data_IF_287037885190
#
_entry.id   IF_287037885190
#
_cell.length_a   1.000
_cell.length_b   1.000
_cell.length_c   1.000
_cell.angle_alpha   90.00
_cell.angle_beta   90.00
_cell.angle_gamma   90.00
#
_symmetry.space_group_name_H-M   'P 1'
#
loop_
_entity.id
_entity.type
_entity.pdbx_description
1 polymer ?
#
# COMPACT_ATOMS: atom_id res chain seq x y z
N UNK A 1 -39.35 -12.42 5.11
CA UNK A 1 -39.03 -10.94 4.96
C UNK A 1 -37.49 -10.19 5.68
N UNK A 2 -37.39 -10.32 7.10
CA UNK A 2 -36.54 -10.19 7.64
C UNK A 2 -35.22 -10.30 7.47
N UNK A 3 -35.33 -11.94 7.35
CA UNK A 3 -34.07 -12.74 7.09
C UNK A 3 -33.58 -12.31 5.07
N UNK A 4 -34.25 -12.04 4.67
CA UNK A 4 -33.34 -11.97 3.07
C UNK A 4 -33.13 -10.77 2.87
N UNK A 5 -34.02 -9.61 3.47
CA UNK A 5 -33.17 -8.54 3.63
C UNK A 5 -31.53 -8.42 4.36
N UNK A 6 -31.37 -9.12 5.31
CA UNK A 6 -30.33 -8.97 5.93
C UNK A 6 -29.32 -10.26 4.92
N UNK A 7 -29.25 -10.95 4.18
CA UNK A 7 -28.77 -11.82 3.33
C UNK A 7 -28.35 -10.41 2.01
N UNK A 8 -29.29 -10.26 1.24
CA UNK A 8 -28.98 -8.79 0.16
C UNK A 8 -27.86 -7.66 0.96
N UNK A 9 -27.97 -7.53 2.06
CA UNK A 9 -27.28 -6.25 2.97
C UNK A 9 -25.68 -7.07 3.11
N UNK A 10 -25.68 -8.05 3.23
CA UNK A 10 -23.95 -8.90 3.53
C UNK A 10 -23.77 -8.93 1.86
N UNK A 11 -24.81 -9.60 0.87
CA UNK A 11 -24.14 -9.91 -0.22
C UNK A 11 -23.53 -8.21 -0.61
N UNK A 12 -24.46 -7.13 -0.70
CA UNK A 12 -23.64 -6.06 -0.46
C UNK A 12 -22.60 -5.28 -0.76
N UNK A 13 -22.73 -5.83 0.88
CA UNK A 13 -21.61 -5.60 1.75
C UNK A 13 -19.83 -6.37 0.94
N UNK A 14 -20.14 -7.83 0.92
CA UNK A 14 -18.97 -8.41 0.14
C UNK A 14 -19.01 -7.85 -1.03
N UNK A 15 -20.01 -7.53 -1.69
CA UNK A 15 -19.68 -6.74 -3.10
C UNK A 15 -18.91 -5.77 -3.55
N UNK A 16 -19.15 -4.96 -2.60
CA UNK A 16 -18.71 -3.45 -2.22
C UNK A 16 -16.92 -3.68 -1.84
N UNK A 17 -17.05 -4.48 -1.06
CA UNK A 17 -15.34 -5.08 -0.63
C UNK A 17 -14.50 -5.75 -1.40
N UNK A 18 -15.18 -6.38 -2.32
CA UNK A 18 -14.74 -6.80 -3.46
C UNK A 18 -14.30 -5.87 -4.78
N UNK A 19 -15.15 -4.83 -5.01
CA UNK A 19 -14.77 -3.58 -6.47
C UNK A 19 -13.90 -2.80 -5.67
N UNK A 20 -13.72 -2.38 -3.56
CA UNK A 20 -12.70 -2.01 -3.70
C UNK A 20 -11.54 -2.46 -3.81
N UNK A 21 -11.22 -3.87 -3.60
CA UNK A 21 -10.00 -4.66 -3.44
C UNK A 21 -9.75 -4.54 -5.10
N UNK A 22 -10.54 -4.80 -6.27
CA UNK A 22 -9.86 -4.85 -7.47
C UNK A 22 -9.71 -3.80 -7.80
N UNK A 23 -9.93 -2.44 -7.47
CA UNK A 23 -9.97 -1.21 -7.36
C UNK A 23 -8.23 -0.95 -6.77
N UNK A 24 -7.82 -1.36 -5.99
CA UNK A 24 -6.54 -1.36 -5.67
C UNK A 24 -5.79 -2.07 -6.08
N UNK A 25 -6.08 -3.51 -6.87
CA UNK A 25 -5.18 -4.31 -7.74
C UNK A 25 -4.80 -3.81 -8.94
N UNK A 26 -5.93 -2.94 -10.12
CA UNK A 26 -6.03 -2.36 -10.79
C UNK A 26 -4.80 -0.81 -10.44
N UNK A 27 -5.19 -0.08 -9.57
CA UNK A 27 -3.62 0.41 -9.07
C UNK A 27 -2.50 -0.11 -9.07
N UNK A 28 -2.42 -0.90 -8.64
CA UNK A 28 -1.17 -1.48 -7.99
C UNK A 28 -0.14 -1.79 -9.44
N UNK A 29 -1.51 -2.48 -11.07
CA UNK A 29 -0.47 -2.91 -12.13
C UNK A 29 -0.47 -1.66 -12.79
N UNK A 30 -0.42 -0.59 -12.16
CA UNK A 30 -0.09 0.84 -12.66
C UNK A 30 1.50 0.99 -12.44
N UNK A 31 1.70 0.47 -11.46
CA UNK A 31 3.26 0.66 -10.85
C UNK A 31 4.57 -0.48 -10.55
N UNK A 32 3.96 -1.44 -11.07
CA UNK A 32 4.52 -2.72 -11.04
C UNK A 32 5.39 -3.62 -11.96
N UNK A 33 6.45 -3.96 -11.53
CA UNK A 33 7.20 -4.60 -12.82
C UNK A 33 7.09 -6.04 -13.40
N UNK A 34 6.95 -6.82 -14.45
CA UNK A 34 6.21 -7.64 -15.25
C UNK A 34 6.95 -9.03 -13.79
N UNK A 35 7.71 -9.07 -12.84
CA UNK A 35 8.47 -9.79 -12.53
C UNK A 35 7.31 -9.88 -11.27
N UNK A 36 6.78 -8.90 -11.09
CA UNK A 36 5.36 -8.62 -9.62
C UNK A 36 4.30 -8.98 -9.80
N UNK A 37 3.99 -8.83 -11.65
CA UNK A 37 2.81 -9.42 -11.46
C UNK A 37 2.01 -11.13 -11.42
N UNK A 38 3.50 -12.09 -11.50
CA UNK A 38 3.09 -13.12 -10.52
C UNK A 38 2.69 -13.29 -9.08
N UNK A 39 3.28 -12.22 -8.18
CA UNK A 39 2.40 -12.09 -6.71
C UNK A 39 1.18 -11.45 -6.96
N UNK A 40 0.77 -10.95 -7.81
CA UNK A 40 -0.40 -10.40 -7.61
C UNK A 40 -1.69 -11.59 -8.80
N UNK A 41 -1.05 -12.26 -9.25
CA UNK A 41 -2.02 -13.78 -10.22
C UNK A 41 -1.86 -14.54 -8.86
N UNK A 42 -0.64 -15.03 -8.10
CA UNK A 42 -1.17 -16.03 -7.04
C UNK A 42 -1.79 -15.75 -5.52
N UNK A 43 -2.21 -14.38 -5.64
CA UNK A 43 -2.98 -13.76 -4.80
C UNK A 43 -4.23 -13.70 -5.40
N UNK A 44 -4.49 -13.61 -6.84
CA UNK A 44 -6.05 -13.57 -7.03
C UNK A 44 -5.75 -15.20 -7.05
N UNK A 45 -5.74 -16.06 -7.59
CA UNK A 45 -5.69 -17.37 -7.44
C UNK A 45 -5.81 -18.14 -5.90
N UNK A 46 -5.23 -17.69 -4.76
CA UNK A 46 -5.23 -17.93 -3.71
C UNK A 46 -6.97 -17.72 -2.92
N UNK A 47 -7.49 -16.65 -3.06
CA UNK A 47 -8.54 -16.01 -2.92
C UNK A 47 -9.86 -16.14 -3.82
N UNK A 48 -9.19 -17.20 -4.52
CA UNK A 48 -10.34 -18.04 -5.56
C UNK A 48 -11.16 -17.33 -7.03
N UNK A 49 -9.87 -16.05 -6.89
CA UNK A 49 -11.00 -14.87 -8.53
C UNK A 49 -9.91 -15.79 -9.48
N UNK A 50 -9.05 -16.28 -9.52
CA UNK A 50 -8.28 -17.36 -10.67
C UNK A 50 -8.13 -18.84 -10.43
N UNK A 51 -8.04 -19.18 -11.76
CA UNK A 51 -7.48 -20.52 -11.70
C UNK A 51 -6.14 -20.84 -11.32
N UNK A 52 -5.71 -22.01 -10.57
CA UNK A 52 -3.98 -21.86 -9.78
C UNK A 52 -3.90 -22.66 -11.29
N UNK A 53 -2.01 -22.46 -11.54
CA UNK A 53 -1.56 -22.98 -12.56
C UNK A 53 -1.12 -24.15 -12.29
N UNK A 54 -1.82 -25.21 -13.26
CA UNK A 54 -1.03 -26.44 -13.10
C UNK A 54 0.54 -26.30 -13.50
N UNK A 55 1.46 -26.99 -12.20
CA UNK A 55 2.95 -27.06 -12.90
C UNK A 55 3.66 -25.91 -12.44
N UNK A 56 3.47 -24.94 -11.64
CA UNK A 56 4.73 -24.02 -11.07
C UNK A 56 5.26 -24.70 -9.96
N UNK A 57 6.49 -25.20 -10.21
CA UNK A 57 7.28 -25.77 -9.05
C UNK A 57 7.44 -24.43 -8.17
N UNK A 58 7.42 -24.58 -6.74
CA UNK A 58 6.89 -23.42 -5.66
C UNK A 58 8.18 -22.87 -6.17
N UNK A 59 8.37 -21.66 -6.88
CA UNK A 59 9.38 -20.50 -6.78
C UNK A 59 10.13 -20.53 -5.10
N UNK A 60 11.22 -21.18 -4.92
CA UNK A 60 11.46 -20.56 -3.60
C UNK A 60 10.84 -19.11 -3.12
N UNK A 61 10.42 -18.85 -2.14
CA UNK A 61 9.92 -17.41 -1.42
C UNK A 61 10.93 -16.71 -1.86
N UNK A 62 10.88 -15.87 -3.12
CA UNK A 62 11.70 -14.56 -3.11
C UNK A 62 11.47 -13.83 -1.95
N UNK A 63 12.92 -12.93 -1.55
CA UNK A 63 12.76 -11.95 -0.74
C UNK A 63 11.65 -11.44 -1.06
N UNK A 64 10.52 -10.42 -0.05
CA UNK A 64 9.48 -9.69 -0.88
C UNK A 64 10.85 -8.46 -0.75
N UNK A 65 11.11 -7.68 -1.79
CA UNK A 65 11.50 -6.68 -2.29
C UNK A 65 10.31 -5.18 -2.15
N UNK A 66 10.91 -4.26 -1.59
CA UNK A 66 10.32 -3.05 -1.13
C UNK A 66 11.15 -2.29 -2.01
N UNK A 67 10.14 -0.69 -2.52
CA UNK A 67 10.59 -0.16 -3.32
C UNK A 67 11.20 0.98 -2.39
N UNK A 68 12.57 1.48 -2.40
CA UNK A 68 13.40 2.01 -1.22
C UNK A 68 13.51 3.76 -1.91
N UNK A 69 13.53 4.74 -1.26
CA UNK A 69 13.67 6.06 -1.34
C UNK A 69 14.64 6.55 -0.34
N UNK A 70 15.18 7.47 -0.14
CA UNK A 70 16.13 8.08 0.28
C UNK A 70 15.17 9.77 0.07
N UNK A 71 14.85 10.36 1.20
CA UNK A 71 14.90 11.97 1.90
C UNK A 71 15.58 12.76 1.41
N UNK A 72 15.36 13.59 1.32
CA UNK A 72 16.63 14.88 1.08
C UNK A 72 17.38 15.12 2.63
N UNK A 73 16.59 14.69 3.97
CA UNK A 73 17.34 14.62 5.00
C UNK A 73 18.19 13.41 5.29
N UNK A 74 18.21 12.43 4.05
CA UNK A 74 19.09 11.15 4.61
C UNK A 74 17.77 10.03 4.70
N UNK A 75 16.90 10.23 5.61
CA UNK A 75 16.18 9.20 6.17
C UNK A 75 15.40 7.70 4.54
N UNK A 76 15.52 6.84 5.74
CA UNK A 76 14.85 5.54 4.33
C UNK A 76 13.61 5.93 4.31
N UNK A 77 12.55 5.84 2.89
CA UNK A 77 11.53 5.98 2.98
C UNK A 77 10.89 4.01 1.61
N UNK A 78 9.98 3.39 2.33
CA UNK A 78 9.95 2.63 1.75
C UNK A 78 8.57 1.84 1.34
N UNK A 79 8.21 1.92 -0.34
CA UNK A 79 7.20 1.71 -0.40
C UNK A 79 6.73 0.34 -0.69
N UNK A 80 5.63 0.08 -0.76
CA UNK A 80 4.69 -1.61 -0.97
C UNK A 80 3.92 -0.78 -1.65
N UNK A 81 4.22 -1.73 -3.02
CA UNK A 81 3.93 -1.84 -4.51
C UNK A 81 2.37 -2.49 -4.59
N UNK A 82 2.36 -3.57 -4.30
CA UNK A 82 1.30 -4.87 -4.45
C UNK A 82 0.81 -5.18 -2.94
N UNK A 83 -0.20 -5.91 -2.87
CA UNK A 83 -0.66 -5.82 -1.23
C UNK A 83 0.38 -7.11 -0.29
N UNK A 84 1.14 -7.66 -0.72
CA UNK A 84 1.76 -8.32 -0.17
C UNK A 84 3.10 -7.61 0.67
N UNK A 85 3.18 -7.00 0.06
CA UNK A 85 4.29 -5.98 -0.04
C UNK A 85 3.97 -5.21 1.02
N UNK A 86 2.72 -4.19 0.83
CA UNK A 86 1.92 -3.75 1.73
C UNK A 86 1.87 -4.56 3.05
N UNK A 87 1.39 -5.63 3.22
CA UNK A 87 1.14 -6.32 4.42
C UNK A 87 2.03 -6.78 4.57
N UNK A 88 3.51 -7.11 3.91
CA UNK A 88 5.02 -7.27 4.76
C UNK A 88 5.76 -5.79 5.06
N UNK A 89 5.53 -5.07 4.75
CA UNK A 89 6.54 -3.72 4.85
C UNK A 89 5.19 -3.39 6.38
N UNK A 90 3.95 -3.02 6.63
CA UNK A 90 3.51 -2.79 7.41
C UNK A 90 3.20 -3.93 8.69
N UNK A 91 3.37 -5.10 8.44
CA UNK A 91 3.16 -5.71 9.85
C UNK A 91 4.43 -6.59 10.22
N UNK A 92 5.17 -6.55 9.76
CA UNK A 92 6.87 -7.27 9.64
C UNK A 92 7.86 -6.51 9.64
N UNK A 93 8.43 -5.40 8.36
CA UNK A 93 9.39 -4.84 8.58
C UNK A 93 9.28 -3.40 9.44
N UNK A 94 8.36 -2.68 9.06
CA UNK A 94 8.46 -1.58 10.53
C UNK A 94 8.23 -1.75 11.59
N UNK A 95 9.09 -1.06 12.26
CA UNK A 95 8.70 -0.90 13.85
C UNK A 95 7.30 -0.07 14.58
N UNK A 96 6.98 -0.24 15.51
CA UNK A 96 5.89 0.51 15.96
C UNK A 96 5.85 2.47 16.40
N UNK A 97 7.01 2.62 15.86
CA UNK A 97 7.22 4.37 15.98
C UNK A 97 7.79 4.50 15.04
N UNK A 98 7.67 3.56 14.14
CA UNK A 98 7.54 4.23 12.56
C UNK A 98 6.57 5.05 11.76
N UNK A 99 6.44 6.13 11.26
CA UNK A 99 5.47 6.69 10.38
C UNK A 99 5.16 6.00 9.30
N UNK A 100 3.60 5.51 9.22
CA UNK A 100 3.01 5.15 8.34
C UNK A 100 1.97 5.88 7.31
N UNK A 101 2.02 6.18 6.17
CA UNK A 101 1.14 6.88 4.81
C UNK A 101 0.28 6.28 4.02
N UNK A 102 -0.44 6.51 3.71
CA UNK A 102 -1.93 6.02 3.15
C UNK A 102 -2.51 7.06 2.33
N UNK A 103 -3.43 7.00 0.97
CA UNK A 103 -3.95 7.98 0.70
C UNK A 103 -5.55 7.86 1.54
N UNK A 104 -5.89 9.17 1.44
CA UNK A 104 -7.69 8.81 2.20
C UNK A 104 -8.48 8.43 1.31
N UNK A 105 -9.21 7.39 1.50
CA UNK A 105 -10.23 7.11 0.92
C UNK A 105 -10.50 6.65 -0.85
N UNK A 106 -8.49 6.82 -0.83
CA UNK A 106 -8.53 6.60 -2.08
C UNK A 106 -7.33 5.11 -2.11
N UNK A 107 -7.75 4.23 -3.54
CA UNK A 107 -6.89 3.15 -3.43
C UNK A 107 -5.06 3.42 -4.18
N UNK A 108 -4.65 2.90 -2.99
CA UNK A 108 -3.06 3.63 -3.06
C UNK A 108 -2.22 2.69 -2.19
N UNK A 109 -0.51 2.99 -2.17
CA UNK A 109 0.44 1.71 -2.17
C UNK A 109 0.41 2.33 -0.08
N UNK A 110 0.97 1.34 0.75
CA UNK A 110 1.53 1.52 1.92
C UNK A 110 2.84 2.74 1.48
N UNK A 111 3.51 3.47 2.55
CA UNK A 111 4.63 4.26 2.56
C UNK A 111 4.95 4.30 3.91
N UNK A 112 6.19 3.85 4.60
CA UNK A 112 6.69 3.64 5.79
C UNK A 112 7.94 4.39 5.74
N UNK A 113 8.46 5.72 6.72
CA UNK A 113 9.32 6.34 6.76
C UNK A 113 10.42 5.26 8.00
N UNK A 114 11.69 5.19 7.95
CA UNK A 114 12.07 3.93 8.84
C UNK A 114 13.45 5.14 9.76
N UNK A 115 12.17 5.93 10.64
CA UNK A 115 12.94 6.43 11.74
C UNK A 115 12.11 7.01 12.51
N UNK A 116 11.88 7.47 13.80
CA UNK A 116 11.33 7.25 14.79
C UNK A 116 10.93 8.60 14.99
N UNK A 117 12.01 9.71 14.55
CA UNK A 117 12.05 11.71 14.52
C UNK A 117 12.14 11.62 13.47
N UNK A 118 11.24 11.80 12.25
CA UNK A 118 11.43 11.87 10.99
C UNK A 118 10.87 13.39 10.66
N UNK A 119 12.09 14.32 9.85
CA UNK A 119 11.94 16.15 9.78
C UNK A 119 10.69 15.83 9.10
N UNK A 120 9.70 17.61 9.46
CA UNK A 120 8.85 17.66 8.57
C UNK A 120 9.00 17.59 7.01
N UNK A 121 9.88 17.83 6.38
CA UNK A 121 10.74 17.59 5.22
C UNK A 121 10.27 16.04 4.42
N UNK A 122 10.48 15.35 5.58
CA UNK A 122 10.97 13.60 5.14
C UNK A 122 9.23 13.35 4.96
N UNK A 123 8.54 13.73 6.43
CA UNK A 123 7.09 13.60 6.19
C UNK A 123 6.32 14.36 5.09
N UNK A 124 6.45 14.89 4.57
CA UNK A 124 5.95 15.68 3.30
C UNK A 124 6.23 15.27 1.69
N UNK A 125 7.82 14.52 1.78
CA UNK A 125 7.94 13.59 1.09
C UNK A 125 7.56 11.97 0.77
N UNK A 126 7.47 11.76 1.92
CA UNK A 126 6.50 10.36 2.46
C UNK A 126 5.24 10.49 1.88
N UNK A 127 4.87 11.70 1.73
CA UNK A 127 3.05 11.61 2.05
C UNK A 127 3.12 12.12 0.40
N UNK A 128 4.15 12.97 -0.22
CA UNK A 128 4.10 12.90 -1.59
C UNK A 128 4.58 11.70 -2.13
N UNK A 129 4.81 10.44 -1.76
CA UNK A 129 5.13 9.27 -2.68
C UNK A 129 4.06 8.24 -2.50
N UNK A 130 3.19 8.33 -1.14
CA UNK A 130 2.08 8.20 -1.03
C UNK A 130 0.71 8.57 -2.14
N UNK A 131 0.76 9.59 -2.36
CA UNK A 131 0.14 10.15 -3.53
C UNK A 131 0.63 10.05 -5.13
N UNK A 132 1.77 9.57 -5.24
CA UNK A 132 1.86 9.21 -6.68
C UNK A 132 1.72 8.02 -6.80
N UNK A 133 2.15 7.00 -5.90
CA UNK A 133 1.77 5.71 -6.10
C UNK A 133 0.11 4.91 -5.34
N UNK A 134 -0.71 6.08 -5.88
CA UNK A 134 -2.03 6.14 -5.80
C UNK A 134 -2.85 6.02 -7.11
N UNK A 135 -4.30 5.83 -7.01
CA UNK A 135 -5.41 5.94 -8.09
C UNK A 135 -5.44 7.71 -8.80
N UNK A 136 -4.99 8.73 -7.95
CA UNK A 136 -4.81 9.72 -7.83
C UNK A 136 -3.56 10.23 -7.87
N UNK A 137 -2.25 9.52 -8.04
CA UNK A 137 -1.29 9.65 -8.70
C UNK A 137 -0.83 11.48 -9.80
N UNK A 138 -1.64 11.21 -10.50
CA UNK A 138 -1.81 12.63 -11.50
C UNK A 138 -2.67 13.89 -10.78
N UNK A 139 -3.27 13.77 -9.95
CA UNK A 139 -4.08 14.73 -9.27
C UNK A 139 -3.02 15.49 -8.12
N UNK A 140 -3.55 16.99 -8.22
CA UNK A 140 -2.83 17.93 -7.23
C UNK A 140 -3.66 17.53 -5.92
N UNK A 141 -3.14 17.79 -4.68
CA UNK A 141 -3.94 18.39 -3.54
C UNK A 141 -4.28 16.67 -3.11
N UNK A 142 -3.75 15.62 -3.06
CA UNK A 142 -3.89 14.84 -2.93
C UNK A 142 -4.38 14.39 -1.20
N UNK A 143 -5.16 13.67 -0.56
CA UNK A 143 -5.39 13.62 0.89
C UNK A 143 -4.30 12.71 1.12
N UNK A 144 -3.43 12.57 2.13
CA UNK A 144 -2.88 11.60 2.82
C UNK A 144 -2.88 11.45 4.12
N UNK A 145 -3.08 10.37 4.67
CA UNK A 145 -3.18 10.08 6.00
C UNK A 145 -2.31 9.42 6.73
N UNK A 146 -1.67 10.03 7.71
CA UNK A 146 -0.74 9.17 8.23
C UNK A 146 -0.54 9.34 10.03
N UNK A 147 0.04 8.12 10.16
CA UNK A 147 0.07 7.80 11.78
C UNK A 147 1.23 6.37 12.19
N UNK A 148 1.40 6.30 13.62
CA UNK A 148 2.62 5.45 13.97
C UNK A 148 1.66 4.22 13.66
N UNK A 149 2.66 3.22 12.88
CA UNK A 149 2.40 1.80 12.94
C UNK A 149 1.83 1.16 14.34
N UNK A 150 1.75 1.65 15.09
CA UNK A 150 1.57 1.24 16.36
C UNK A 150 -0.38 1.00 16.76
N UNK A 151 -0.53 2.69 15.65
CA UNK A 151 -2.14 2.77 15.18
C UNK A 151 -2.39 2.19 14.10
N UNK A 152 -1.87 1.03 13.24
CA UNK A 152 -2.50 0.83 12.09
C UNK A 152 -2.37 -0.92 12.41
N UNK A 153 -3.72 -1.55 12.34
CA UNK A 153 -4.64 -3.07 12.41
C UNK A 153 -4.81 -3.82 11.77
N UNK A 154 -4.71 -5.19 11.06
CA UNK A 154 -5.18 -5.50 10.41
C UNK A 154 -6.10 -6.45 11.27
N UNK A 155 -7.21 -6.22 10.50
CA UNK A 155 -8.88 -7.08 10.98
C UNK A 155 -8.16 -8.53 10.71
N UNK A 156 -8.93 -9.31 11.57
CA UNK A 156 -8.94 -10.96 11.13
C UNK A 156 -9.68 -11.52 9.89
N UNK A 157 -9.16 -12.00 9.21
CA UNK A 157 -9.64 -12.57 8.06
C UNK A 157 -9.46 -11.49 7.07
N UNK A 158 -8.99 -10.00 7.13
CA UNK A 158 -9.14 -9.15 6.12
C UNK A 158 -8.37 -9.34 4.95
N UNK A 159 -8.56 -8.94 3.79
CA UNK A 159 -7.89 -9.39 2.38
C UNK A 159 -6.01 -8.90 2.73
N UNK A 160 -5.12 -9.21 2.15
CA UNK A 160 -3.92 -9.28 2.12
C UNK A 160 -3.95 -7.63 1.70
N UNK A 161 -3.29 -6.68 1.97
CA UNK A 161 -2.97 -5.47 2.40
C UNK A 161 -4.06 -3.90 2.91
N UNK A 162 -5.79 -4.98 3.36
CA UNK A 162 -6.53 -4.48 4.10
C UNK A 162 -6.01 -4.35 5.47
N UNK A 163 -5.85 -2.60 6.07
CA UNK A 163 -5.70 -2.25 7.26
C UNK A 163 -7.11 -1.28 7.58
N UNK A 164 -6.76 -1.28 9.09
CA UNK A 164 -7.99 0.26 10.01
C UNK A 164 -6.84 0.31 10.79
N UNK A 165 -6.75 1.97 10.46
CA UNK A 165 -5.61 3.29 11.24
C UNK A 165 -7.16 4.11 12.27
N UNK A 166 -6.31 4.58 13.09
CA UNK A 166 -6.68 5.66 13.93
C UNK A 166 -5.60 6.64 14.39
N UNK A 167 -5.86 7.83 15.38
CA UNK A 167 -4.99 8.67 15.62
C UNK A 167 -4.31 9.32 14.54
N UNK A 168 -4.96 9.07 13.00
CA UNK A 168 -4.18 9.62 11.91
C UNK A 168 -3.89 11.18 11.94
N UNK A 169 -3.14 11.62 11.30
CA UNK A 169 -3.35 13.13 11.21
C UNK A 169 -3.45 13.08 9.52
N UNK A 170 -3.84 14.38 8.87
CA UNK A 170 -4.35 14.26 7.19
C UNK A 170 -3.17 15.56 6.71
N UNK A 171 -2.45 15.10 5.38
CA UNK A 171 -1.58 16.59 4.85
C UNK A 171 -2.05 16.34 3.82
N UNK A 172 -2.12 17.37 2.68
CA UNK A 172 -2.28 17.51 1.44
C UNK A 172 -0.45 17.16 0.22
N UNK A 173 -0.65 16.51 -0.15
CA UNK A 173 -0.01 16.47 -1.28
C UNK A 173 0.01 16.39 -2.63
N UNK A 174 1.53 17.14 -3.51
CA UNK A 174 0.63 17.32 -4.92
C UNK A 174 2.27 15.98 -4.80
N UNK A 175 1.89 15.05 -6.26
CA UNK A 175 3.45 14.58 -6.67
C UNK A 175 4.25 15.10 -7.67
N UNK A 176 5.70 15.37 -7.09
CA UNK A 176 6.01 15.97 -7.94
C UNK A 176 7.50 15.10 -8.54
N UNK A 177 7.20 14.63 -10.02
CA UNK A 177 7.95 13.09 -10.38
C UNK A 177 9.69 13.81 -10.39
N UNK A 178 9.92 14.83 -10.67
CA UNK A 178 11.76 15.00 -10.70
C UNK A 178 11.97 14.69 -9.28
N UNK A 179 11.21 15.54 -8.48
CA UNK A 179 11.78 15.03 -6.88
C UNK A 179 11.83 13.14 -6.63
N UNK A 180 11.06 13.03 -6.77
CA UNK A 180 10.82 11.35 -6.76
C UNK A 180 11.81 10.77 -7.20
N UNK A 181 12.09 11.00 -8.77
CA UNK A 181 13.70 10.45 -9.18
C UNK A 181 14.04 10.85 -8.36
N UNK A 182 14.65 11.86 -7.86
CA UNK A 182 15.84 12.85 -7.23
C UNK A 182 16.16 11.74 -5.60
N UNK A 183 14.64 11.31 -5.20
CA UNK A 183 15.32 11.01 -3.97
C UNK A 183 15.68 9.02 -3.89
N UNK A 184 14.52 8.46 -5.59
CA UNK A 184 15.36 7.08 -6.20
C UNK A 184 16.78 7.07 -6.46
N UNK A 185 17.38 8.60 -7.27
CA UNK A 185 18.59 8.14 -7.15
C UNK A 185 19.78 8.16 -6.35
N UNK A 186 19.46 8.94 -5.24
CA UNK A 186 20.28 8.63 -3.97
C UNK A 186 20.51 7.22 -3.14
N UNK A 187 19.92 6.50 -3.43
CA UNK A 187 20.03 5.26 -3.22
C UNK A 187 21.40 4.57 -3.60
N UNK A 188 21.98 5.10 -5.14
CA UNK A 188 23.25 4.62 -5.06
C UNK A 188 24.31 5.37 -4.80
N UNK A 189 24.53 6.02 -4.53
CA UNK A 189 25.62 7.32 -3.64
C UNK A 189 26.02 6.39 -2.11
#
# INVERSE_FOLDING_TARGET
MKTREKELDLQIALTRENIDYFANIEQQLEHITVDEIDDIRDELAELGFMKQRKNTKKKKQDKIHLQTYISSDGDTILVGKNNKQNDYLTNRKAQKSHLWFHTKDIPGSHVVILNDAPSETTIKEAAMLAGYFSKAGNSGQIPVDYTEIKNVHKPSGAKPGFVTYDNQKTLYATPDYDQIQHMLSLIHI
#
